data_IF_654792440512
#
_entry.id   IF_654792440512
#
_cell.length_a   1.000
_cell.length_b   1.000
_cell.length_c   1.000
_cell.angle_alpha   90.00
_cell.angle_beta   90.00
_cell.angle_gamma   90.00
#
_symmetry.space_group_name_H-M   'P 1'
#
loop_
_entity.id
_entity.type
_entity.pdbx_description
1 polymer ?
#
# COMPACT_ATOMS: atom_id res chain seq x y z
N UNK A 1 10.59 29.34 -31.61
CA UNK A 1 10.20 29.51 -30.21
C UNK A 1 11.80 29.30 -29.82
N UNK A 2 11.21 30.74 -28.48
CA UNK A 2 12.60 30.66 -27.63
C UNK A 2 12.62 29.46 -26.95
N UNK A 3 13.89 29.07 -26.82
CA UNK A 3 13.97 28.36 -25.83
C UNK A 3 13.97 29.07 -24.67
N UNK A 4 13.59 28.28 -23.63
CA UNK A 4 13.36 29.00 -22.05
C UNK A 4 14.48 28.80 -21.78
N UNK A 5 15.26 29.52 -20.59
CA UNK A 5 16.09 28.97 -19.68
C UNK A 5 15.52 28.87 -18.37
N UNK A 6 15.53 27.40 -18.80
CA UNK A 6 14.83 26.41 -17.41
C UNK A 6 16.04 26.98 -15.83
N UNK A 7 16.89 26.91 -16.38
CA UNK A 7 18.19 27.05 -15.17
C UNK A 7 18.02 28.29 -14.31
N UNK A 8 17.22 29.30 -14.22
CA UNK A 8 16.52 29.95 -12.95
C UNK A 8 15.97 29.65 -12.17
N UNK A 9 16.12 29.60 -11.26
CA UNK A 9 15.07 28.96 -9.64
C UNK A 9 13.79 29.73 -10.06
N UNK A 10 12.42 29.11 -10.52
CA UNK A 10 11.36 29.88 -10.17
C UNK A 10 10.85 30.87 -8.68
N UNK A 11 10.49 32.42 -8.81
CA UNK A 11 10.45 32.71 -7.54
C UNK A 11 9.50 32.03 -6.20
N UNK A 12 9.95 31.67 -5.19
CA UNK A 12 9.02 31.46 -4.29
C UNK A 12 7.79 31.51 -4.53
N UNK A 13 6.51 30.46 -3.91
CA UNK A 13 5.28 31.16 -3.79
C UNK A 13 5.01 32.42 -2.90
N UNK A 14 4.90 33.37 -2.84
CA UNK A 14 4.54 34.11 -1.83
C UNK A 14 2.62 33.96 -1.21
N UNK A 15 2.67 33.61 -0.33
CA UNK A 15 1.30 33.55 0.40
C UNK A 15 0.60 35.00 0.35
N UNK A 16 1.37 35.73 0.76
CA UNK A 16 0.58 37.44 -0.09
C UNK A 16 -0.41 37.66 -1.24
N UNK A 17 0.07 36.61 -2.35
CA UNK A 17 -0.44 37.18 -3.35
C UNK A 17 -1.60 36.69 -3.60
N UNK A 18 -2.64 36.72 -4.48
CA UNK A 18 -3.87 36.73 -4.85
C UNK A 18 -3.86 35.19 -5.62
N UNK A 19 -4.65 33.89 -5.08
CA UNK A 19 -4.11 32.84 -5.83
C UNK A 19 -3.81 32.08 -7.29
N UNK A 20 -4.99 33.46 -7.40
CA UNK A 20 -4.84 33.64 -9.35
C UNK A 20 -3.65 34.40 -10.10
N UNK A 21 -2.76 34.70 -9.14
CA UNK A 21 -1.52 34.87 -9.79
C UNK A 21 -0.32 34.18 -9.50
N UNK A 22 -0.33 33.01 -8.57
CA UNK A 22 0.30 31.96 -7.89
C UNK A 22 0.87 31.09 -9.79
N UNK A 23 1.97 30.81 -9.75
CA UNK A 23 1.97 30.25 -10.90
C UNK A 23 2.17 28.57 -10.47
N UNK A 24 1.29 27.53 -11.79
CA UNK A 24 1.21 26.43 -11.14
C UNK A 24 2.60 25.82 -10.79
N UNK A 25 3.36 25.94 -11.70
CA UNK A 25 4.82 25.31 -11.22
C UNK A 25 5.13 25.43 -9.97
N UNK A 26 5.26 26.78 -9.44
CA UNK A 26 5.34 27.05 -8.08
C UNK A 26 4.74 26.67 -6.89
N UNK A 27 3.38 26.31 -7.62
CA UNK A 27 2.72 25.67 -6.03
C UNK A 27 2.67 24.73 -6.39
N UNK A 28 3.14 23.83 -7.33
CA UNK A 28 3.47 22.12 -7.00
C UNK A 28 4.67 21.92 -7.05
N UNK A 29 5.85 22.99 -6.43
CA UNK A 29 7.04 22.93 -6.00
C UNK A 29 7.36 22.16 -7.29
N UNK A 30 7.12 21.95 -9.28
CA UNK A 30 7.52 20.90 -9.91
C UNK A 30 9.25 21.08 -9.90
N UNK A 31 9.95 22.10 -9.83
CA UNK A 31 11.70 22.13 -9.82
C UNK A 31 11.71 21.50 -9.17
N UNK A 32 11.55 21.36 -7.72
CA UNK A 32 11.96 20.14 -6.71
C UNK A 32 11.76 18.98 -6.89
N UNK A 33 10.16 18.44 -7.48
CA UNK A 33 9.84 17.28 -7.69
C UNK A 33 10.74 17.14 -8.62
N UNK A 34 10.88 17.20 -10.29
CA UNK A 34 11.64 16.75 -11.22
C UNK A 34 12.67 16.64 -11.35
N UNK A 35 13.35 17.45 -10.33
CA UNK A 35 15.33 17.06 -10.01
C UNK A 35 15.60 16.89 -9.23
N UNK A 36 14.50 15.76 -8.66
CA UNK A 36 14.99 14.79 -7.29
C UNK A 36 15.74 13.37 -7.50
N UNK A 37 15.53 13.15 -9.07
CA UNK A 37 16.21 12.10 -9.40
C UNK A 37 17.33 12.07 -9.29
N UNK A 38 17.91 10.99 -8.58
CA UNK A 38 19.87 10.87 -8.72
C UNK A 38 20.64 9.61 -9.24
N UNK A 39 20.37 9.16 -10.80
CA UNK A 39 20.85 7.87 -11.11
C UNK A 39 22.28 7.69 -10.98
N UNK A 40 22.36 6.56 -10.65
CA UNK A 40 23.82 5.48 -9.84
C UNK A 40 24.92 5.67 -11.47
N UNK A 41 24.15 5.12 -12.82
CA UNK A 41 24.33 4.90 -13.90
C UNK A 41 23.68 5.54 -14.89
N UNK A 42 24.19 5.49 -16.06
CA UNK A 42 24.01 6.25 -17.13
C UNK A 42 23.13 5.78 -18.06
N UNK A 43 22.43 4.19 -17.38
CA UNK A 43 21.48 3.10 -17.91
C UNK A 43 20.06 4.09 -17.89
N UNK A 44 19.54 4.37 -19.70
CA UNK A 44 18.25 4.99 -19.37
C UNK A 44 17.08 4.69 -18.91
N UNK A 45 17.41 2.87 -18.25
CA UNK A 45 15.97 2.53 -17.58
C UNK A 45 16.47 2.88 -16.15
N UNK A 46 16.97 3.20 -15.92
CA UNK A 46 17.69 3.43 -14.44
C UNK A 46 16.73 4.37 -14.13
N UNK A 47 16.84 5.70 -14.93
CA UNK A 47 15.90 6.64 -14.95
C UNK A 47 14.50 6.87 -14.69
N UNK A 48 13.83 5.43 -15.75
CA UNK A 48 12.77 5.63 -16.25
C UNK A 48 12.38 4.29 -14.67
N UNK A 49 13.01 3.69 -13.99
CA UNK A 49 12.89 2.58 -12.63
C UNK A 49 12.49 3.55 -11.46
N UNK A 50 13.67 5.15 -11.31
CA UNK A 50 13.88 5.59 -10.24
C UNK A 50 12.03 6.62 -10.45
N UNK A 51 11.82 7.04 -11.89
CA UNK A 51 10.54 8.09 -12.24
C UNK A 51 9.44 6.81 -11.30
N UNK A 52 9.00 5.85 -12.13
CA UNK A 52 8.01 4.40 -11.17
C UNK A 52 8.27 4.72 -9.81
N UNK A 53 9.08 4.55 -9.28
CA UNK A 53 8.97 4.24 -7.83
C UNK A 53 8.62 5.57 -7.11
N UNK A 54 9.25 6.61 -7.41
CA UNK A 54 8.93 7.80 -7.11
C UNK A 54 7.27 8.36 -7.57
N UNK A 55 6.33 7.97 -8.41
CA UNK A 55 5.12 8.09 -8.37
C UNK A 55 4.44 6.55 -7.45
N UNK A 56 5.01 5.59 -7.15
CA UNK A 56 4.00 4.76 -6.54
C UNK A 56 4.69 5.61 -4.53
N UNK A 57 5.84 5.72 -4.65
CA UNK A 57 5.60 6.23 -2.83
C UNK A 57 4.62 7.63 -2.76
N UNK A 58 4.70 8.32 -4.20
CA UNK A 58 3.72 10.04 -3.92
C UNK A 58 2.54 9.30 -3.37
N UNK A 59 1.95 8.53 -4.13
CA UNK A 59 1.13 7.77 -4.04
C UNK A 59 0.67 6.75 -2.88
N UNK A 60 1.69 6.02 -2.25
CA UNK A 60 1.57 5.94 -0.79
C UNK A 60 1.71 6.80 0.42
N UNK A 61 2.20 7.52 -0.19
CA UNK A 61 2.26 9.11 0.95
C UNK A 61 0.95 9.71 1.41
N UNK A 62 0.12 9.96 0.30
CA UNK A 62 -1.08 10.52 0.15
C UNK A 62 -2.30 9.59 0.52
N UNK A 63 -1.93 7.90 0.07
CA UNK A 63 -2.84 6.81 1.27
C UNK A 63 -2.59 6.94 2.27
N UNK A 64 -1.61 7.17 3.31
CA UNK A 64 -1.01 6.77 4.10
C UNK A 64 -2.23 7.85 5.05
N UNK A 65 -1.40 9.42 4.05
CA UNK A 65 -2.54 10.91 4.92
C UNK A 65 -4.22 10.18 5.01
N UNK A 66 -4.65 10.08 4.07
CA UNK A 66 -5.74 9.84 3.77
C UNK A 66 -6.60 7.93 4.53
N UNK A 67 -5.63 7.00 4.73
CA UNK A 67 -5.91 5.96 6.00
C UNK A 67 -5.64 6.50 7.25
N UNK A 68 -5.15 7.29 7.60
CA UNK A 68 -5.24 8.49 8.95
C UNK A 68 -6.84 8.62 8.85
N UNK A 69 -7.38 9.21 8.55
CA UNK A 69 -8.16 10.24 8.44
C UNK A 69 -9.84 9.44 8.56
N UNK A 70 -9.38 7.88 7.97
CA UNK A 70 -10.06 6.62 7.18
C UNK A 70 -10.43 5.70 8.84
N UNK A 71 -9.10 5.87 9.61
CA UNK A 71 -9.34 4.93 11.04
C UNK A 71 -9.69 6.27 12.16
N UNK A 72 -9.17 7.34 12.24
CA UNK A 72 -10.20 8.33 13.01
C UNK A 72 -11.37 8.17 13.20
N UNK A 73 -11.95 8.23 11.88
CA UNK A 73 -13.53 8.99 11.54
C UNK A 73 -13.85 7.09 11.69
N UNK A 74 -13.23 6.03 11.47
CA UNK A 74 -14.00 4.52 11.94
C UNK A 74 -13.81 4.49 13.43
N UNK A 75 -12.95 4.82 14.34
CA UNK A 75 -13.12 4.70 15.68
C UNK A 75 -13.99 6.15 16.22
N UNK A 76 -13.83 7.10 15.86
CA UNK A 76 -15.13 8.14 16.06
C UNK A 76 -16.63 7.51 15.56
N UNK A 77 -16.67 6.93 14.93
CA UNK A 77 -18.13 5.98 14.69
C UNK A 77 -18.44 5.15 15.51
N UNK A 78 -17.48 3.85 15.85
CA UNK A 78 -16.95 2.88 16.73
C UNK A 78 -17.20 3.34 18.33
N UNK A 79 -17.55 4.76 18.32
CA UNK A 79 -16.99 4.78 19.31
C UNK A 79 -18.14 5.67 19.65
N UNK A 80 -19.59 6.48 18.81
CA UNK A 80 -20.36 6.66 18.86
C UNK A 80 -21.65 5.85 19.11
N UNK A 81 -22.61 6.06 19.99
CA UNK A 81 -23.24 5.19 21.09
C UNK A 81 -24.77 5.59 20.37
N UNK A 82 -24.99 6.62 19.06
CA UNK A 82 -26.12 6.28 18.63
C UNK A 82 -26.91 4.92 17.60
N UNK A 83 -25.79 4.18 17.31
CA UNK A 83 -25.83 2.88 17.29
C UNK A 83 -25.08 1.79 17.74
N UNK A 84 -25.58 0.70 17.77
CA UNK A 84 -25.12 -0.04 18.46
C UNK A 84 -24.08 -0.80 17.52
N UNK A 85 -24.31 -0.71 16.27
CA UNK A 85 -23.19 -1.35 15.53
C UNK A 85 -22.03 -0.67 15.18
N UNK A 86 -22.43 0.70 14.73
CA UNK A 86 -21.77 1.64 14.04
C UNK A 86 -22.81 3.20 13.52
N UNK A 87 -21.92 4.21 14.33
CA UNK A 87 -22.77 5.48 13.87
C UNK A 87 -22.43 6.09 12.79
N UNK A 88 -22.29 7.31 12.36
CA UNK A 88 -22.17 7.86 11.26
C UNK A 88 -20.35 7.76 10.13
N UNK A 89 -20.76 7.40 9.36
CA UNK A 89 -19.51 6.70 8.57
C UNK A 89 -18.88 7.53 7.40
N UNK A 90 -20.00 8.59 6.93
CA UNK A 90 -19.76 9.48 5.79
C UNK A 90 -18.07 10.12 5.77
N UNK A 91 -17.68 10.56 6.69
CA UNK A 91 -16.28 11.24 6.15
C UNK A 91 -15.10 10.09 6.12
N UNK A 92 -15.36 8.70 6.55
CA UNK A 92 -14.56 7.37 6.35
C UNK A 92 -14.50 7.01 4.99
N UNK A 93 -16.12 7.14 4.50
CA UNK A 93 -16.45 7.10 3.41
C UNK A 93 -16.41 7.76 1.77
N UNK A 94 -15.80 9.16 2.66
CA UNK A 94 -14.92 10.29 1.85
C UNK A 94 -13.64 9.87 1.58
N UNK A 95 -12.87 9.74 2.07
CA UNK A 95 -11.90 9.69 2.22
C UNK A 95 -11.53 7.67 1.21
N UNK A 96 -12.04 7.00 1.92
CA UNK A 96 -11.10 5.50 1.87
C UNK A 96 -11.32 5.68 0.16
N UNK A 97 -12.71 5.77 -0.89
CA UNK A 97 -12.49 5.67 -2.52
C UNK A 97 -10.85 6.07 -2.58
N UNK A 98 -10.61 7.26 -2.39
CA UNK A 98 -9.42 8.48 -2.89
C UNK A 98 -8.19 6.72 -2.84
N UNK A 99 -8.14 6.04 -1.42
CA UNK A 99 -7.21 5.11 -0.92
C UNK A 99 -7.37 4.57 -2.29
N UNK A 100 -8.48 3.57 -2.79
CA UNK A 100 -8.83 2.72 -3.57
C UNK A 100 -8.22 3.19 -5.39
N UNK A 101 -8.20 4.77 -5.46
CA UNK A 101 -7.68 5.06 -6.79
C UNK A 101 -6.79 5.26 -6.85
N UNK A 102 -5.80 5.73 -5.48
CA UNK A 102 -4.52 5.65 -5.63
C UNK A 102 -3.71 4.43 -5.53
N UNK A 103 -4.27 3.31 -5.18
CA UNK A 103 -3.75 1.98 -4.96
C UNK A 103 -3.85 1.44 -6.78
N UNK A 104 -5.05 2.10 -7.54
CA UNK A 104 -5.43 1.94 -9.04
C UNK A 104 -4.09 2.38 -9.64
N UNK A 105 -3.67 3.37 -9.55
CA UNK A 105 -2.51 4.38 -10.21
C UNK A 105 -1.07 3.52 -9.65
N UNK A 106 -1.06 2.98 -8.23
CA UNK A 106 0.25 2.00 -8.33
C UNK A 106 0.26 0.78 -9.08
N UNK A 107 -0.99 0.10 -9.11
CA UNK A 107 -0.96 -1.02 -10.09
C UNK A 107 -1.32 -0.83 -11.79
N UNK A 108 -1.38 0.38 -12.16
CA UNK A 108 -1.42 0.77 -13.39
C UNK A 108 0.01 1.67 -13.68
N UNK A 109 0.81 2.03 -12.86
CA UNK A 109 2.04 2.60 -13.16
C UNK A 109 3.42 1.31 -13.08
N UNK A 110 3.11 0.40 -12.19
CA UNK A 110 4.37 -0.66 -12.35
C UNK A 110 4.59 -1.51 -13.40
N UNK A 111 3.58 -1.94 -14.35
CA UNK A 111 3.84 -2.68 -15.64
C UNK A 111 4.58 -2.04 -16.43
N UNK A 112 5.13 -0.67 -16.42
CA UNK A 112 5.91 0.22 -16.82
C UNK A 112 7.07 -0.53 -17.23
N UNK A 113 7.42 -0.76 -15.49
CA UNK A 113 8.92 -1.51 -15.76
C UNK A 113 8.91 -2.95 -15.90
N UNK A 114 8.16 -3.15 -16.94
CA UNK A 114 7.89 -4.13 -18.20
C UNK A 114 8.38 -4.42 -19.26
N UNK A 115 8.75 -2.56 -19.52
CA UNK A 115 9.41 -2.18 -20.41
C UNK A 115 10.64 -2.15 -20.70
N UNK A 116 11.62 -2.38 -19.80
CA UNK A 116 12.67 -2.34 -19.21
C UNK A 116 13.97 -3.57 -19.68
N UNK A 117 14.87 -2.78 -20.50
CA UNK A 117 15.64 -3.96 -21.00
C UNK A 117 17.01 -4.26 -20.42
N UNK A 118 17.25 -3.14 -19.80
CA UNK A 118 18.97 -2.95 -19.37
C UNK A 118 18.70 -2.91 -18.13
N UNK A 119 17.56 -3.82 -17.01
CA UNK A 119 18.05 -3.99 -15.77
C UNK A 119 18.55 -4.26 -15.20
N UNK A 120 20.06 -5.53 -16.00
CA UNK A 120 20.78 -6.28 -15.49
C UNK A 120 21.81 -4.65 -15.42
N UNK A 121 21.97 -3.77 -16.28
CA UNK A 121 23.14 -2.93 -15.92
C UNK A 121 23.32 -2.18 -15.18
N UNK A 122 22.15 -1.69 -14.46
CA UNK A 122 22.52 -0.57 -13.01
C UNK A 122 22.13 -1.73 -11.90
N UNK A 123 21.42 -2.56 -11.90
CA UNK A 123 20.98 -3.61 -10.64
C UNK A 123 21.84 -4.14 -9.86
N UNK A 124 23.30 -3.94 -10.34
CA UNK A 124 24.47 -4.19 -9.44
C UNK A 124 24.29 -3.09 -8.64
N UNK A 125 24.68 -2.39 -8.93
CA UNK A 125 25.06 -0.59 -8.72
C UNK A 125 23.97 -0.22 -7.49
N UNK A 126 22.81 -0.59 -8.15
CA UNK A 126 21.74 0.21 -7.21
C UNK A 126 21.62 -1.10 -5.41
N UNK A 127 22.32 -1.91 -5.83
CA UNK A 127 22.07 -2.94 -4.74
C UNK A 127 21.42 -3.22 -3.76
N UNK A 128 21.13 -3.22 -2.54
CA UNK A 128 19.99 -3.58 -1.81
C UNK A 128 18.87 -2.56 -2.12
N UNK A 129 18.70 -1.40 -2.55
CA UNK A 129 17.83 -0.52 -2.45
C UNK A 129 16.58 -1.24 -3.63
N UNK A 130 15.89 -2.18 -3.70
CA UNK A 130 14.76 -2.46 -4.19
C UNK A 130 13.37 -1.82 -3.45
N UNK A 131 12.54 -1.49 -4.17
CA UNK A 131 11.35 -1.99 -4.24
C UNK A 131 10.39 -2.37 -2.82
N UNK A 132 10.86 -3.70 -2.44
CA UNK A 132 10.60 -4.20 -1.35
C UNK A 132 11.18 -3.65 -0.04
N UNK A 133 11.94 -2.40 -0.25
CA UNK A 133 12.39 -1.34 1.02
C UNK A 133 11.52 -0.48 1.37
N UNK A 134 10.18 -0.42 0.48
CA UNK A 134 9.47 0.78 0.62
C UNK A 134 9.14 1.20 1.85
N UNK A 135 9.39 2.18 2.43
CA UNK A 135 8.85 2.67 4.02
C UNK A 135 7.99 3.08 4.61
N UNK A 136 7.19 3.48 3.34
CA UNK A 136 5.09 3.91 3.28
C UNK A 136 4.64 2.99 3.05
N UNK A 137 4.94 2.08 2.01
CA UNK A 137 4.35 1.24 1.63
C UNK A 137 4.09 0.10 3.54
N UNK A 138 5.58 -0.17 3.97
CA UNK A 138 5.22 -1.21 5.09
C UNK A 138 4.01 0.19 6.62
N UNK A 139 4.35 0.90 5.94
CA UNK A 139 3.49 2.17 7.05
C UNK A 139 2.15 1.74 6.78
N UNK A 140 1.34 1.94 5.33
CA UNK A 140 0.51 1.56 5.14
C UNK A 140 -0.24 0.26 5.03
N UNK A 141 0.43 -1.13 5.23
CA UNK A 141 0.41 -2.22 5.80
C UNK A 141 -0.12 -2.61 7.07
N UNK A 142 0.90 -2.05 8.07
CA UNK A 142 0.62 -2.09 9.46
C UNK A 142 -0.60 -1.13 9.38
N UNK A 143 -1.09 -0.01 9.22
CA UNK A 143 -2.55 0.61 9.46
C UNK A 143 -3.37 0.05 8.52
N UNK A 144 -3.14 -1.50 7.53
CA UNK A 144 -4.27 -1.96 7.07
C UNK A 144 -4.43 -2.95 8.30
N UNK A 145 -3.56 -4.01 9.09
CA UNK A 145 -3.63 -4.71 10.28
C UNK A 145 -2.61 -5.48 9.63
N UNK A 146 -1.96 -5.70 8.79
CA UNK A 146 -1.09 -6.42 8.79
C UNK A 146 0.27 -6.99 9.73
N UNK A 147 -0.18 -7.83 10.34
CA UNK A 147 1.20 -8.01 11.76
C UNK A 147 1.39 -9.37 11.37
N UNK A 148 1.61 -10.12 10.67
CA UNK A 148 2.60 -11.48 10.35
C UNK A 148 3.62 -10.92 9.05
N UNK A 149 3.67 -9.74 8.80
CA UNK A 149 5.14 -9.60 8.11
C UNK A 149 6.24 -9.56 8.54
N UNK A 150 6.33 -9.44 9.63
CA UNK A 150 8.15 -9.27 10.40
C UNK A 150 8.11 -10.26 11.59
N UNK A 151 7.04 -11.14 11.48
CA UNK A 151 7.13 -12.88 12.39
C UNK A 151 7.80 -13.90 11.03
N UNK A 152 8.14 -13.38 10.11
CA UNK A 152 8.38 -14.09 8.70
C UNK A 152 10.01 -14.44 8.77
N UNK A 153 10.91 -14.40 9.86
CA UNK A 153 12.03 -15.02 10.55
C UNK A 153 12.41 -15.97 10.03
N UNK A 154 13.58 -16.54 9.99
CA UNK A 154 14.02 -17.87 9.59
C UNK A 154 13.63 -18.63 11.17
N UNK A 155 13.45 -20.01 11.15
CA UNK A 155 13.87 -20.64 12.39
C UNK A 155 14.82 -20.41 12.55
N UNK A 156 15.73 -20.56 13.98
CA UNK A 156 17.01 -21.03 13.56
C UNK A 156 17.22 -22.58 14.22
N UNK A 157 18.30 -23.02 13.94
CA UNK A 157 18.17 -24.72 13.87
C UNK A 157 17.19 -25.11 15.58
N UNK A 158 17.18 -24.73 15.99
CA UNK A 158 16.14 -25.08 17.48
C UNK A 158 14.74 -24.77 16.88
N UNK A 159 14.22 -24.08 16.06
CA UNK A 159 12.83 -24.19 15.86
C UNK A 159 12.49 -22.82 16.38
N UNK A 160 13.22 -21.91 17.01
CA UNK A 160 12.90 -20.31 16.94
C UNK A 160 12.44 -19.52 16.29
N UNK A 161 11.91 -18.79 16.41
CA UNK A 161 12.04 -17.74 15.22
C UNK A 161 12.97 -16.88 15.27
N UNK A 162 13.98 -16.75 14.13
CA UNK A 162 15.61 -16.20 14.32
C UNK A 162 14.59 -14.88 12.63
N UNK A 163 14.61 -13.83 13.65
CA UNK A 163 14.80 -12.53 12.63
C UNK A 163 16.04 -12.50 12.60
N UNK A 164 16.70 -12.54 11.34
CA UNK A 164 17.40 -12.42 10.67
C UNK A 164 17.42 -10.80 10.56
N UNK A 165 18.05 -9.89 11.11
CA UNK A 165 18.02 -8.43 10.75
C UNK A 165 18.47 -7.69 9.52
N UNK A 166 17.68 -7.51 8.84
CA UNK A 166 18.41 -7.26 7.22
C UNK A 166 18.40 -5.51 7.61
N UNK A 167 19.30 -5.07 6.65
CA UNK A 167 19.74 -3.67 6.55
C UNK A 167 18.34 -2.96 6.90
N UNK A 168 17.48 -3.11 6.05
CA UNK A 168 15.65 -2.38 6.59
C UNK A 168 15.28 -2.66 7.84
N UNK A 169 15.70 -3.31 8.03
CA UNK A 169 15.36 -3.35 10.17
C UNK A 169 16.25 -2.91 10.70
N UNK A 170 17.55 -2.64 10.54
CA UNK A 170 18.63 -1.88 11.64
C UNK A 170 18.19 -0.66 11.13
N UNK A 171 17.37 -0.17 9.74
CA UNK A 171 17.51 1.48 9.63
C UNK A 171 15.95 1.58 10.37
N UNK A 172 15.32 1.21 10.63
CA UNK A 172 13.72 1.41 10.41
C UNK A 172 12.64 0.60 11.57
N UNK A 173 13.59 -0.22 11.86
CA UNK A 173 12.56 -1.17 12.84
C UNK A 173 12.47 -0.28 14.09
N UNK A 174 12.82 0.58 14.82
CA UNK A 174 12.34 1.39 15.60
C UNK A 174 11.21 2.24 15.48
N UNK A 175 10.88 2.64 14.15
CA UNK A 175 9.90 3.24 14.12
C UNK A 175 8.88 2.01 13.52
N UNK A 176 9.40 0.71 12.73
CA UNK A 176 8.55 0.16 12.72
C UNK A 176 7.73 -0.65 13.95
N UNK A 177 8.31 -0.66 14.92
CA UNK A 177 7.97 -1.14 16.59
C UNK A 177 6.88 0.21 17.01
N UNK A 178 6.98 1.29 16.86
CA UNK A 178 6.27 2.16 17.10
C UNK A 178 4.96 2.26 16.17
N UNK A 179 5.00 2.18 15.00
CA UNK A 179 3.73 1.65 14.13
C UNK A 179 2.74 0.52 14.81
N UNK A 180 3.46 -0.65 15.09
CA UNK A 180 2.71 -2.03 15.31
C UNK A 180 2.30 -1.55 16.87
N UNK A 181 2.85 -0.66 17.82
CA UNK A 181 2.02 -0.24 19.19
C UNK A 181 1.11 1.47 18.87
N UNK A 182 1.61 1.95 17.59
CA UNK A 182 0.71 3.12 17.41
C UNK A 182 -1.15 2.43 16.77
N UNK A 183 -0.71 1.66 15.86
CA UNK A 183 -1.61 1.05 15.37
C UNK A 183 -2.34 -0.66 15.70
N UNK A 184 -1.52 -1.10 16.99
CA UNK A 184 -2.46 -2.03 17.38
C UNK A 184 -3.74 -2.06 17.82
N UNK A 185 -4.37 -0.94 17.69
CA UNK A 185 -6.20 -1.63 18.38
C UNK A 185 -7.13 -0.30 17.49
N UNK A 186 -6.32 0.38 16.13
CA UNK A 186 -6.03 1.41 15.50
C UNK A 186 -5.99 1.23 13.75
N UNK A 187 -6.18 0.30 13.25
CA UNK A 187 -6.41 -0.51 12.27
C UNK A 187 -7.65 -0.91 11.07
N UNK A 188 -7.11 -1.31 10.08
CA UNK A 188 -9.10 -1.44 9.09
C UNK A 188 -9.28 -2.98 9.89
N UNK A 189 -8.22 -3.83 9.91
CA UNK A 189 -8.64 -5.35 10.09
C UNK A 189 -9.13 -5.51 11.57
N UNK A 190 -8.36 -4.46 12.90
CA UNK A 190 -8.74 -4.37 14.28
C UNK A 190 -10.94 -3.61 13.78
N UNK A 191 -10.96 -2.75 13.09
CA UNK A 191 -11.83 -1.94 12.81
C UNK A 191 -13.11 -3.29 12.37
N UNK A 192 -12.37 -3.75 11.20
CA UNK A 192 -13.54 -5.09 10.75
C UNK A 192 -14.17 -6.20 11.50
N UNK A 193 -13.04 -6.54 12.62
CA UNK A 193 -13.03 -7.72 13.39
C UNK A 193 -14.12 -6.69 14.69
N UNK A 194 -13.77 -5.18 15.18
CA UNK A 194 -15.10 -4.87 15.76
C UNK A 194 -16.19 -5.01 14.95
N UNK A 195 -16.48 -4.38 13.98
CA UNK A 195 -17.90 -4.45 13.47
C UNK A 195 -18.19 -6.27 13.20
N UNK A 196 -17.68 -7.07 13.03
CA UNK A 196 -17.94 -8.19 13.41
C UNK A 196 -18.67 -8.69 14.61
N UNK A 197 -18.37 -8.33 15.70
CA UNK A 197 -17.86 -8.61 17.39
C UNK A 197 -19.79 -8.10 18.00
N UNK A 198 -19.71 -6.54 16.99
CA UNK A 198 -20.87 -5.95 17.26
C UNK A 198 -22.25 -6.18 16.59
N UNK A 199 -22.33 -6.98 15.46
CA UNK A 199 -23.34 -7.53 14.31
C UNK A 199 -23.95 -8.76 15.11
N UNK A 200 -25.10 -8.74 14.93
CA UNK A 200 -26.39 -9.98 15.14
C UNK A 200 -25.64 -10.91 14.07
N UNK A 201 -25.91 -12.30 14.91
CA UNK A 201 -25.54 -13.06 13.99
C UNK A 201 -24.62 -14.93 14.97
N UNK A 202 -25.23 -15.63 14.72
CA UNK A 202 -24.34 -16.10 15.22
C UNK A 202 -23.44 -17.08 14.55
N UNK A 203 -23.05 -16.64 13.39
CA UNK A 203 -21.97 -17.06 12.21
C UNK A 203 -21.62 -16.38 11.82
N UNK A 204 -19.85 -16.46 11.27
CA UNK A 204 -19.35 -14.88 10.64
C UNK A 204 -20.47 -14.44 9.03
N UNK A 205 -20.82 -15.80 8.56
CA UNK A 205 -21.65 -15.54 7.45
C UNK A 205 -22.84 -14.81 7.74
N UNK A 206 -23.34 -14.66 8.57
CA UNK A 206 -24.66 -13.84 9.32
C UNK A 206 -24.71 -12.51 9.67
N UNK A 207 -23.21 -12.46 10.10
CA UNK A 207 -22.56 -11.05 10.68
C UNK A 207 -22.40 -10.37 9.49
N UNK A 208 -21.80 -10.77 8.39
CA UNK A 208 -20.80 -9.93 7.37
C UNK A 208 -22.39 -9.77 6.36
N UNK A 209 -23.73 -10.66 6.61
CA UNK A 209 -24.48 -10.13 5.89
C UNK A 209 -25.34 -9.16 6.26
N UNK A 210 -25.45 -9.26 7.92
CA UNK A 210 -25.95 -7.82 8.60
C UNK A 210 -25.81 -6.61 8.16
N UNK A 211 -24.24 -6.85 8.20
CA UNK A 211 -23.40 -5.21 8.42
C UNK A 211 -23.33 -4.82 7.00
N UNK A 212 -23.52 -5.81 5.76
CA UNK A 212 -23.88 -5.46 4.53
C UNK A 212 -25.51 -4.44 4.03
N UNK A 213 -26.00 -5.48 5.51
CA UNK A 213 -27.64 -4.52 4.98
C UNK A 213 -27.82 -3.10 5.81
N UNK A 214 -26.44 -2.88 6.86
CA UNK A 214 -26.24 -1.80 7.74
C UNK A 214 -25.95 -0.42 6.67
N UNK A 215 -27.06 1.15 6.84
CA UNK A 215 -26.57 1.78 6.29
C UNK A 215 -25.32 2.39 6.25
N UNK A 216 -24.81 1.96 7.76
CA UNK A 216 -23.02 3.26 7.87
C UNK A 216 -22.13 1.73 7.48
N UNK A 217 -22.33 0.56 7.70
CA UNK A 217 -21.28 -0.14 7.55
C UNK A 217 -21.14 -1.04 6.13
N UNK A 218 -22.13 -0.87 5.68
CA UNK A 218 -22.06 -1.53 4.39
C UNK A 218 -21.16 -0.94 3.16
N UNK A 219 -20.83 0.48 3.39
CA UNK A 219 -20.35 1.12 2.51
C UNK A 219 -19.15 0.89 3.12
N UNK A 220 -18.60 0.71 4.23
CA UNK A 220 -17.26 0.94 4.60
C UNK A 220 -16.84 -0.72 4.12
N UNK A 221 -17.52 -1.62 4.23
CA UNK A 221 -17.09 -2.83 4.14
C UNK A 221 -16.92 -3.01 2.62
N UNK A 222 -17.87 -2.62 1.92
CA UNK A 222 -17.40 -2.74 0.16
C UNK A 222 -16.33 -1.69 -0.54
N UNK A 223 -15.73 -0.81 0.66
CA UNK A 223 -14.70 0.13 0.48
C UNK A 223 -13.30 -1.15 1.22
N UNK A 224 -13.84 -1.54 2.64
CA UNK A 224 -12.79 -2.84 2.64
C UNK A 224 -12.25 -3.88 1.89
N UNK A 225 -13.28 -4.40 0.97
CA UNK A 225 -13.36 -5.41 0.26
C UNK A 225 -12.20 -5.21 -1.08
N UNK A 226 -12.86 -3.90 -1.18
CA UNK A 226 -12.41 -3.64 -2.36
C UNK A 226 -10.77 -2.86 -2.40
N UNK A 227 -10.22 -3.02 -0.82
CA UNK A 227 -8.95 -2.61 -0.61
C UNK A 227 -8.00 -3.89 -0.61
N UNK A 228 -8.85 -4.86 -0.31
CA UNK A 228 -8.39 -6.07 -0.14
C UNK A 228 -7.64 -7.00 -1.37
N UNK A 229 -8.65 -6.61 -2.08
CA UNK A 229 -8.57 -7.00 -3.60
C UNK A 229 -8.06 -6.60 -4.63
N UNK A 230 -7.07 -5.15 -4.16
CA UNK A 230 -5.85 -4.36 -4.80
C UNK A 230 -5.28 -4.46 -4.06
N UNK A 231 -4.91 -4.78 -2.90
CA UNK A 231 -3.30 -5.40 -2.32
C UNK A 231 -2.93 -6.59 -2.92
N UNK A 232 -4.31 -7.53 -2.67
CA UNK A 232 -3.88 -9.12 -3.10
C UNK A 232 -3.35 -8.77 -4.65
N UNK A 233 -3.67 -8.47 -5.13
CA UNK A 233 -3.35 -8.21 -6.80
C UNK A 233 -1.90 -6.98 -6.97
N UNK A 234 -1.81 -6.34 -5.93
CA UNK A 234 -0.05 -5.90 -5.95
C UNK A 234 0.89 -6.75 -5.48
N UNK A 235 0.64 -7.15 -4.80
CA UNK A 235 1.61 -8.68 -3.62
C UNK A 235 1.67 -9.57 -5.59
N UNK A 236 0.31 -9.87 -6.22
CA UNK A 236 0.59 -10.88 -7.20
C UNK A 236 1.91 -10.41 -8.27
N UNK A 237 1.36 -8.94 -8.48
CA UNK A 237 1.68 -8.76 -10.01
C UNK A 237 3.66 -8.28 -9.67
N UNK A 238 3.54 -7.88 -8.20
CA UNK A 238 5.09 -7.23 -7.56
C UNK A 238 5.95 -8.48 -8.11
N UNK A 239 5.28 -9.67 -7.32
CA UNK A 239 6.09 -10.75 -7.23
C UNK A 239 6.22 -11.67 -8.80
N UNK A 240 5.47 -11.14 -9.51
CA UNK A 240 5.56 -11.56 -10.70
C UNK A 240 6.62 -10.93 -11.90
N UNK A 241 6.54 -9.39 -11.35
CA UNK A 241 7.77 -8.35 -11.79
C UNK A 241 8.84 -9.22 -11.55
N UNK A 242 9.20 -8.88 -10.06
CA UNK A 242 10.77 -9.77 -9.11
C UNK A 242 10.89 -10.72 -10.32
N UNK A 243 10.37 -12.02 -10.25
CA UNK A 243 10.40 -12.90 -11.02
C UNK A 243 10.90 -12.99 -12.59
N UNK A 244 10.23 -12.27 -13.05
CA UNK A 244 10.64 -11.90 -14.57
C UNK A 244 12.27 -10.93 -14.65
N UNK A 245 12.15 -10.04 -13.92
CA UNK A 245 13.53 -9.22 -13.94
C UNK A 245 14.67 -10.26 -13.35
N UNK A 246 14.63 -10.72 -11.97
CA UNK A 246 15.54 -11.62 -11.63
C UNK A 246 16.15 -12.80 -12.04
N UNK A 247 14.89 -13.13 -13.59
CA UNK A 247 15.52 -14.21 -14.42
C UNK A 247 16.16 -13.55 -15.31
N UNK A 248 15.69 -12.52 -16.22
CA UNK A 248 16.84 -11.48 -16.78
C UNK A 248 18.46 -11.51 -16.66
N UNK A 249 18.63 -11.38 -15.39
CA UNK A 249 19.78 -11.61 -14.83
C UNK A 249 20.24 -12.29 -14.04
N UNK A 250 19.63 -13.86 -14.67
CA UNK A 250 20.20 -14.63 -14.17
C UNK A 250 20.91 -15.11 -12.58
N UNK A 251 20.18 -14.21 -11.60
CA UNK A 251 20.09 -14.69 -10.44
C UNK A 251 19.19 -14.88 -8.78
N UNK A 252 19.73 -15.60 -8.52
CA UNK A 252 18.52 -16.80 -7.65
C UNK A 252 18.82 -15.86 -6.18
N UNK A 253 19.12 -14.98 -6.21
CA UNK A 253 19.10 -14.31 -4.25
C UNK A 253 18.45 -12.82 -4.68
N UNK A 254 17.79 -12.56 -3.73
CA UNK A 254 17.33 -10.91 -3.43
C UNK A 254 18.41 -9.98 -3.03
N UNK A 255 18.38 -8.77 -3.29
CA UNK A 255 18.91 -7.57 -3.21
C UNK A 255 19.23 -7.74 -1.48
N UNK A 256 18.45 -8.31 -0.53
CA UNK A 256 18.42 -8.26 0.94
C UNK A 256 19.16 -9.90 1.18
N UNK A 257 19.83 -10.23 0.20
CA UNK A 257 20.87 -11.71 0.35
C UNK A 257 19.96 -12.80 0.57
N UNK A 258 18.53 -13.00 0.73
CA UNK A 258 17.78 -13.64 0.60
C UNK A 258 17.32 -14.46 -0.70
N UNK A 259 16.92 -15.99 -0.78
CA UNK A 259 16.22 -16.33 -1.64
C UNK A 259 15.12 -15.83 -2.31
N UNK A 260 14.94 -14.94 -3.33
CA UNK A 260 14.00 -14.19 -3.41
C UNK A 260 12.23 -14.91 -3.87
N UNK A 261 12.50 -16.05 -3.92
CA UNK A 261 11.49 -17.14 -4.68
C UNK A 261 11.16 -17.56 -3.40
N UNK A 262 12.35 -18.10 -1.99
CA UNK A 262 11.50 -18.45 -0.47
C UNK A 262 11.25 -17.73 0.01
N UNK A 263 11.37 -16.39 -0.04
CA UNK A 263 10.87 -15.03 0.40
C UNK A 263 9.24 -14.63 -0.02
N UNK A 264 9.26 -14.80 -1.66
CA UNK A 264 7.77 -14.40 -2.45
C UNK A 264 6.73 -15.82 -1.93
N UNK A 265 7.25 -16.84 -2.19
CA UNK A 265 6.43 -18.02 -1.88
C UNK A 265 5.90 -18.41 -0.71
N UNK A 266 6.74 -17.86 0.83
CA UNK A 266 6.59 -17.49 1.63
C UNK A 266 5.02 -15.99 1.82
N UNK A 267 5.35 -15.31 1.30
CA UNK A 267 4.32 -14.26 0.92
C UNK A 267 3.16 -14.70 0.63
N UNK A 268 3.05 -15.34 -0.71
CA UNK A 268 1.83 -16.07 -1.69
C UNK A 268 1.39 -17.23 -0.83
N UNK A 269 1.99 -17.67 0.46
CA UNK A 269 1.40 -19.17 1.48
C UNK A 269 1.10 -18.08 2.76
N UNK A 270 1.05 -16.89 3.21
CA UNK A 270 0.92 -16.36 4.37
C UNK A 270 -0.35 -14.95 3.23
N UNK A 271 -0.52 -14.72 2.65
CA UNK A 271 -1.94 -13.75 2.21
C UNK A 271 -3.41 -14.68 2.52
N UNK A 272 -3.52 -14.37 3.90
CA UNK A 272 -4.88 -14.53 4.11
C UNK A 272 -5.59 -13.22 3.84
N UNK A 273 -6.59 -13.12 3.69
CA UNK A 273 -7.54 -11.83 3.40
C UNK A 273 -7.69 -10.87 4.94
N UNK A 274 -7.53 -9.79 5.04
CA UNK A 274 -7.53 -9.10 5.55
C UNK A 274 -8.54 -9.12 6.12
N UNK A 275 -9.69 -8.90 5.81
CA UNK A 275 -11.37 -9.26 6.03
C UNK A 275 -11.77 -10.55 5.83
N UNK A 276 -11.66 -11.35 6.76
CA UNK A 276 -12.00 -12.91 6.46
C UNK A 276 -13.56 -13.35 5.94
N UNK A 277 -13.89 -13.61 4.88
CA UNK A 277 -15.27 -14.10 5.06
C UNK A 277 -15.66 -12.92 3.83
N UNK A 278 -15.32 -11.66 4.19
CA UNK A 278 -15.72 -10.75 3.10
C UNK A 278 -15.76 -10.41 1.34
N UNK A 279 -14.86 -11.43 0.90
CA UNK A 279 -14.61 -11.95 -0.47
C UNK A 279 -15.16 -12.72 -0.91
N UNK A 280 -15.37 -13.86 0.06
CA UNK A 280 -17.02 -15.28 -0.41
C UNK A 280 -17.82 -14.95 -0.65
N UNK A 281 -18.57 -13.71 -0.60
CA UNK A 281 -19.97 -13.21 -0.70
C UNK A 281 -19.98 -12.81 -2.07
N UNK A 282 -18.95 -12.16 -2.54
CA UNK A 282 -19.55 -11.55 -4.31
C UNK A 282 -19.41 -13.06 -5.36
N UNK A 283 -19.15 -14.23 -4.93
CA UNK A 283 -19.08 -15.42 -5.84
C UNK A 283 -20.76 -16.27 -5.69
N UNK A 284 -21.44 -15.62 -4.63
CA UNK A 284 -22.87 -15.96 -4.81
C UNK A 284 -23.93 -15.49 -5.00
N UNK A 285 -23.73 -13.96 -5.36
CA UNK A 285 -24.87 -13.68 -5.89
C UNK A 285 -24.67 -13.14 -7.80
N UNK A 286 -23.50 -13.96 -8.10
CA UNK A 286 -23.32 -13.80 -9.53
C UNK A 286 -23.79 -15.18 -9.68
N UNK A 287 -24.00 -16.36 -9.00
CA UNK A 287 -24.44 -17.65 -9.20
C UNK A 287 -25.95 -17.64 -9.72
N UNK A 288 -27.12 -16.92 -9.29
CA UNK A 288 -28.26 -16.81 -9.07
C UNK A 288 -28.74 -15.85 -10.42
N UNK A 289 -28.23 -15.60 -11.22
CA UNK A 289 -28.39 -15.28 -12.50
C UNK A 289 -28.80 -15.69 -13.86
N UNK A 290 -28.27 -16.76 -13.89
CA UNK A 290 -28.47 -17.88 -15.49
C UNK A 290 -29.22 -19.15 -15.12
N UNK A 291 -30.48 -18.93 -14.47
CA UNK A 291 -31.44 -20.18 -14.86
C UNK A 291 -33.11 -19.38 -15.36
N UNK A 292 -32.69 -18.77 -16.98
CA UNK A 292 -34.17 -19.35 -17.25
C UNK A 292 -33.70 -19.39 -18.59
#
# INVERSE_FOLDING_TARGET
MPQSDHTQPLPPLDPTLDVTQNHYWTYHNLEALLSCKRPLTASQDEDLFIAVHQICELAFHQMILDMERVLTALGEAIADNTDPIIGDTSEACYFFPRILRLYEVVLTTMPILKTMRAFAEFRTTIGPTSGFQSFQFRHLEIMSGVRNYWQGGTKDTQGNPHIAETEFDRRYGSDIAQWFERYHNHNLAYYYDTLLQRSPGNTTAEQISALLNHPHASPVLQNMRTYDNLQIRFHQFHLALAVQQLKLVGVEVGTGGTSFRNYLAKYHKQQAPLFPGLTQFDDREQGTGNKE
#
